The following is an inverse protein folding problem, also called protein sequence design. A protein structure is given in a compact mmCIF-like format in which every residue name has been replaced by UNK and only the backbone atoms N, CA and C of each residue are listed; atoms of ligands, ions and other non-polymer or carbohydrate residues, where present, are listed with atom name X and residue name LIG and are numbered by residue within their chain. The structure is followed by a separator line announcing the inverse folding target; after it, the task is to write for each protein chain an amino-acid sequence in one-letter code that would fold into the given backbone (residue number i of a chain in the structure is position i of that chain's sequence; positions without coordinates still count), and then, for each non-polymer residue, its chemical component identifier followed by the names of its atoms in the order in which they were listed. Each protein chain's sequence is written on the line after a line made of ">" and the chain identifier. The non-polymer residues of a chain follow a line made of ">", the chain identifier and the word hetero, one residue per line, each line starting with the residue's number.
data_IF_607288894783
#
_entry.id   IF_607288894783
#
_cell.length_a   1.000
_cell.length_b   1.000
_cell.length_c   1.000
_cell.angle_alpha   90.00
_cell.angle_beta   90.00
_cell.angle_gamma   90.00
#
_symmetry.space_group_name_H-M   'P 1'
#
loop_
_entity.id
_entity.type
_entity.pdbx_description
1 polymer ?
#
# COMPACT_ATOMS: atom_id res chain seq x y z
N UNK A 1 -0.65 -19.99 31.66
CA UNK A 1 -2.34 -19.99 31.79
C UNK A 1 -2.54 -18.90 31.02
N UNK A 2 -3.69 -18.75 30.42
CA UNK A 2 -3.86 -17.81 29.02
C UNK A 2 -3.98 -16.36 29.77
N UNK A 3 -3.50 -15.26 29.32
CA UNK A 3 -3.13 -14.22 29.29
C UNK A 3 -3.64 -13.33 29.20
N UNK A 4 -5.14 -12.61 29.71
CA UNK A 4 -5.86 -11.45 29.35
C UNK A 4 -5.04 -10.26 30.13
N UNK A 5 -4.96 -9.25 29.20
CA UNK A 5 -4.81 -8.08 29.18
C UNK A 5 -5.92 -6.95 29.56
N UNK A 6 -6.28 -6.25 30.45
CA UNK A 6 -7.23 -5.17 30.33
C UNK A 6 -6.97 -3.75 29.71
N UNK A 7 -7.44 -3.06 28.88
CA UNK A 7 -6.86 -1.87 28.12
C UNK A 7 -6.04 -1.88 27.18
N UNK A 8 -4.37 -2.34 27.79
CA UNK A 8 -3.63 -2.19 27.18
C UNK A 8 -2.47 -3.58 27.82
N UNK A 9 -1.85 -3.89 27.00
CA UNK A 9 -0.83 -5.04 27.57
C UNK A 9 0.30 -4.29 28.45
N UNK A 10 0.08 -4.52 29.65
CA UNK A 10 1.50 -3.88 30.24
C UNK A 10 2.94 -3.58 29.80
N UNK A 11 3.20 -2.39 29.83
CA UNK A 11 4.32 -2.33 29.08
C UNK A 11 4.53 -1.63 27.29
N UNK A 12 3.45 -1.96 26.99
CA UNK A 12 3.33 -1.48 25.42
C UNK A 12 2.76 -0.49 25.26
N UNK A 13 3.46 0.37 24.41
CA UNK A 13 2.79 1.96 24.49
C UNK A 13 1.97 2.13 23.33
N UNK A 14 0.67 3.29 23.90
CA UNK A 14 -0.34 3.28 23.47
C UNK A 14 -0.37 3.86 22.19
N UNK A 15 0.22 5.05 21.65
CA UNK A 15 0.38 5.03 20.88
C UNK A 15 1.00 4.78 19.30
N UNK A 16 2.38 4.42 19.55
CA UNK A 16 3.11 4.12 18.93
C UNK A 16 3.51 2.25 18.46
N UNK A 17 2.76 1.39 19.49
CA UNK A 17 2.57 0.20 19.55
C UNK A 17 4.29 -0.44 19.49
N UNK A 18 5.28 0.52 20.21
CA UNK A 18 6.59 0.03 20.88
C UNK A 18 6.48 -0.70 22.40
N UNK A 19 6.79 -2.20 22.26
CA UNK A 19 7.27 -2.75 23.18
C UNK A 19 7.84 -2.69 24.43
N UNK A 20 8.21 -2.16 25.57
CA UNK A 20 9.15 -2.15 26.43
C UNK A 20 9.92 -3.68 26.56
N UNK A 21 11.51 -3.06 27.01
CA UNK A 21 12.21 -4.67 27.12
C UNK A 21 11.43 -6.01 28.29
N UNK A 22 10.77 -4.75 29.17
CA UNK A 22 9.83 -6.02 29.84
C UNK A 22 8.30 -5.80 30.19
N UNK A 23 7.59 -6.65 29.31
CA UNK A 23 6.23 -6.43 28.83
C UNK A 23 5.32 -7.88 28.98
N UNK A 24 4.24 -7.50 28.65
CA UNK A 24 3.33 -8.78 28.95
C UNK A 24 2.90 -9.33 27.25
N UNK A 25 3.14 -10.75 27.29
CA UNK A 25 2.54 -10.96 25.81
C UNK A 25 0.91 -11.70 26.40
N UNK A 26 -0.05 -10.56 25.55
CA UNK A 26 -1.49 -11.27 25.78
C UNK A 26 -1.85 -12.56 24.80
N UNK A 27 -2.39 -13.40 25.11
CA UNK A 27 -3.58 -13.99 24.61
C UNK A 27 -4.51 -13.09 23.76
N UNK A 28 -5.22 -12.13 24.88
CA UNK A 28 -6.26 -11.60 24.29
C UNK A 28 -6.12 -10.03 25.36
N UNK A 29 -6.66 -8.93 24.76
CA UNK A 29 -6.59 -7.84 25.09
C UNK A 29 -8.21 -7.05 25.00
N UNK A 30 -8.86 -6.61 26.22
CA UNK A 30 -10.19 -5.94 26.31
C UNK A 30 -9.95 -4.74 26.20
N UNK A 31 -9.65 -4.10 25.29
CA UNK A 31 -9.79 -2.50 25.32
C UNK A 31 -10.76 -1.50 25.91
N UNK A 32 -10.83 -0.80 26.40
CA UNK A 32 -11.77 0.20 26.63
C UNK A 32 -12.11 1.31 26.54
N UNK A 33 -13.31 1.58 25.81
CA UNK A 33 -13.78 2.77 25.47
C UNK A 33 -13.27 3.54 23.73
N UNK A 34 -12.42 3.10 23.51
CA UNK A 34 -11.67 2.98 22.39
C UNK A 34 -10.19 2.14 22.23
N UNK A 35 -10.26 2.20 20.79
CA UNK A 35 -9.07 1.32 20.43
C UNK A 35 -7.56 2.59 20.10
N UNK A 36 -6.69 1.69 21.19
CA UNK A 36 -5.52 2.56 21.02
C UNK A 36 -4.58 2.25 19.95
N UNK A 37 -3.73 2.97 19.16
CA UNK A 37 -3.52 2.70 17.79
C UNK A 37 -2.38 1.66 18.10
N UNK A 38 -1.53 1.85 18.81
CA UNK A 38 -0.36 1.02 19.40
C UNK A 38 -1.00 -0.16 19.42
N UNK A 39 -1.97 -0.68 19.51
CA UNK A 39 -2.31 -2.61 19.43
C UNK A 39 -2.58 -2.92 18.31
N UNK A 40 -2.23 -1.75 16.98
CA UNK A 40 -2.26 -2.36 15.75
C UNK A 40 -1.16 -2.17 15.37
N UNK A 41 0.10 -1.77 15.66
CA UNK A 41 1.33 -1.65 14.68
C UNK A 41 2.17 -1.77 15.46
N UNK A 42 3.60 -1.92 14.88
CA UNK A 42 5.04 -2.30 15.21
C UNK A 42 4.56 -3.69 16.20
N UNK A 43 5.14 -3.57 17.36
CA UNK A 43 4.96 -4.84 18.39
C UNK A 43 3.82 -5.06 19.01
N UNK A 44 2.71 -4.49 19.21
CA UNK A 44 1.61 -4.10 19.72
C UNK A 44 0.67 -5.44 18.95
N UNK A 45 0.82 -5.76 17.61
CA UNK A 45 -0.16 -6.74 16.97
C UNK A 45 0.94 -8.15 17.64
N UNK A 46 1.50 -8.41 17.92
CA UNK A 46 2.16 -9.33 18.55
C UNK A 46 2.22 -9.92 19.86
N UNK A 47 2.18 -8.85 20.77
CA UNK A 47 1.50 -8.90 22.52
C UNK A 47 0.31 -8.62 22.47
N UNK A 48 -0.84 -8.03 21.69
CA UNK A 48 -1.84 -7.88 21.77
C UNK A 48 -2.87 -8.98 21.57
N UNK A 49 -2.52 -9.40 20.77
CA UNK A 49 -3.11 -10.42 19.90
C UNK A 49 -4.77 -10.36 19.39
N UNK A 50 -5.45 -11.02 19.86
CA UNK A 50 -7.39 -11.20 19.85
C UNK A 50 -7.91 -9.53 20.71
N UNK A 51 -7.96 -8.41 19.71
CA UNK A 51 -8.24 -7.22 20.43
C UNK A 51 -9.87 -7.34 20.80
N UNK A 52 -10.30 -7.23 21.92
CA UNK A 52 -11.96 -6.79 21.92
C UNK A 52 -11.91 -5.60 22.15
N UNK A 53 -13.25 -4.99 22.07
CA UNK A 53 -13.36 -3.52 22.46
C UNK A 53 -14.64 -3.73 23.56
N UNK A 54 -14.68 -2.93 24.37
CA UNK A 54 -15.87 -2.63 25.37
C UNK A 54 -16.15 -0.69 25.15
N UNK A 55 -16.83 -0.66 24.26
CA UNK A 55 -17.05 1.01 25.07
C UNK A 55 -17.65 1.14 26.25
N UNK A 56 -17.94 0.48 27.56
CA UNK A 56 -18.53 0.53 28.05
C UNK A 56 -19.97 1.12 28.32
N UNK A 57 -20.68 1.02 26.79
CA UNK A 57 -21.84 2.15 27.05
C UNK A 57 -22.08 3.53 27.35
N UNK A 58 -20.64 3.81 26.88
CA UNK A 58 -20.39 5.51 27.20
C UNK A 58 -20.90 5.60 25.90
N UNK A 59 -21.59 7.01 25.39
CA UNK A 59 -21.62 7.29 24.45
C UNK A 59 -20.25 8.42 24.09
N UNK A 60 -19.80 7.73 23.26
CA UNK A 60 -18.48 7.89 22.74
C UNK A 60 -18.38 9.38 21.84
N UNK A 61 -19.75 10.09 21.36
CA UNK A 61 -20.05 11.48 21.15
C UNK A 61 -20.29 12.00 22.15
N UNK A 62 -20.97 12.04 22.81
CA UNK A 62 -20.76 12.66 24.58
C UNK A 62 -19.68 13.11 25.47
N UNK A 63 -18.51 11.95 25.61
CA UNK A 63 -17.74 11.89 26.28
C UNK A 63 -16.10 12.67 25.72
N UNK A 64 -16.32 12.25 24.30
CA UNK A 64 -15.07 12.50 23.93
C UNK A 64 -15.43 14.11 22.93
N UNK A 65 -15.09 15.59 23.13
CA UNK A 65 -15.18 16.55 22.73
C UNK A 65 -14.88 16.99 21.33
N UNK A 66 -15.63 16.49 20.27
CA UNK A 66 -15.47 16.81 19.09
C UNK A 66 -13.65 16.50 18.21
N UNK A 67 -13.14 15.78 19.00
CA UNK A 67 -11.48 15.40 19.08
C UNK A 67 -11.78 14.33 17.38
N UNK A 68 -10.86 14.63 16.49
CA UNK A 68 -10.82 13.74 15.29
C UNK A 68 -9.72 12.63 15.47
N UNK A 69 -10.10 11.77 15.69
CA UNK A 69 -9.45 10.40 15.88
C UNK A 69 -8.32 10.28 15.62
N UNK A 70 -7.20 10.02 16.15
CA UNK A 70 -5.79 9.50 15.76
C UNK A 70 -5.71 9.03 14.59
N UNK A 71 -6.34 7.73 13.77
CA UNK A 71 -6.72 6.93 13.23
C UNK A 71 -8.12 6.12 12.93
N UNK A 72 -8.34 5.67 11.73
CA UNK A 72 -9.17 4.59 12.01
C UNK A 72 -8.86 3.01 11.44
N UNK A 73 -9.32 2.18 12.00
CA UNK A 73 -8.83 0.78 11.37
C UNK A 73 -9.48 0.59 9.93
N UNK A 74 -8.62 0.44 8.88
CA UNK A 74 -9.01 0.61 7.66
C UNK A 74 -10.42 -1.06 7.38
N UNK A 75 -11.32 -0.58 7.20
CA UNK A 75 -12.68 -1.77 6.96
C UNK A 75 -12.13 -2.58 5.59
N UNK A 76 -12.83 -3.82 5.63
CA UNK A 76 -13.12 -4.23 3.99
C UNK A 76 -13.72 -3.27 3.12
N UNK A 77 -13.02 -3.20 2.16
CA UNK A 77 -14.17 -2.45 1.25
C UNK A 77 -14.92 -2.99 0.34
N UNK A 78 -16.02 -2.28 -0.01
CA UNK A 78 -17.11 -3.22 -0.60
C UNK A 78 -16.81 -4.00 -1.57
N UNK A 79 -17.63 -4.83 -1.95
CA UNK A 79 -17.76 -5.64 -3.10
C UNK A 79 -18.27 -4.68 -4.35
N UNK A 80 -17.21 -4.62 -5.54
CA UNK A 80 -18.44 -3.76 -6.73
C UNK A 80 -18.67 -4.66 -7.66
N UNK A 81 -19.77 -4.08 -8.10
CA UNK A 81 -20.85 -4.69 -8.97
C UNK A 81 -19.86 -3.87 -10.38
N UNK A 82 -20.02 -4.93 -11.54
CA UNK A 82 -19.65 -4.94 -12.64
C UNK A 82 -21.15 -4.94 -13.62
N UNK A 83 -21.19 -3.98 -14.42
CA UNK A 83 -22.17 -3.41 -15.42
C UNK A 83 -21.99 -4.36 -16.30
N UNK A 84 -23.36 -4.97 -17.05
CA UNK A 84 -23.46 -5.83 -18.13
C UNK A 84 -22.79 -4.96 -19.31
N UNK A 85 -23.03 -4.02 -19.41
CA UNK A 85 -22.73 -2.99 -20.29
C UNK A 85 -21.62 -2.20 -20.29
N UNK A 86 -20.40 -3.14 -19.84
CA UNK A 86 -18.95 -2.69 -19.48
C UNK A 86 -18.13 -3.12 -21.09
N UNK A 87 -17.09 -2.34 -21.11
CA UNK A 87 -16.17 -2.79 -22.26
C UNK A 87 -14.29 -2.89 -21.45
N UNK A 88 -13.57 -3.15 -22.09
CA UNK A 88 -12.16 -2.45 -21.50
C UNK A 88 -11.85 -1.69 -20.81
N UNK A 89 -12.24 -0.67 -21.53
CA UNK A 89 -12.08 0.35 -21.48
C UNK A 89 -12.60 1.62 -20.02
N UNK A 90 -14.04 0.62 -19.65
CA UNK A 90 -14.92 0.95 -18.46
C UNK A 90 -13.66 1.13 -17.48
N UNK A 91 -12.74 0.40 -16.88
CA UNK A 91 -12.05 -0.30 -15.73
C UNK A 91 -10.69 0.50 -15.59
N UNK A 92 -10.22 1.49 -16.58
CA UNK A 92 -9.19 2.35 -16.77
C UNK A 92 -7.87 1.61 -17.19
N UNK A 93 -6.94 2.21 -17.26
CA UNK A 93 -5.90 1.76 -17.95
C UNK A 93 -4.47 1.75 -16.87
N UNK A 94 -3.59 0.79 -16.69
CA UNK A 94 -2.52 1.02 -15.70
C UNK A 94 -1.68 0.41 -16.39
N UNK A 95 -0.26 1.52 -16.35
CA UNK A 95 1.02 1.35 -16.99
C UNK A 95 1.94 0.88 -15.75
N UNK A 96 3.15 -0.14 -15.75
CA UNK A 96 3.89 -0.35 -14.99
C UNK A 96 5.28 -0.11 -15.49
N UNK A 97 6.04 1.23 -15.14
CA UNK A 97 7.31 1.35 -15.57
C UNK A 97 8.45 0.85 -14.72
N UNK A 98 9.15 -0.07 -15.06
CA UNK A 98 10.13 -0.60 -14.00
C UNK A 98 10.90 -1.16 -14.90
N UNK A 99 11.03 -2.75 -13.84
CA UNK A 99 11.70 -4.08 -14.46
C UNK A 99 13.34 -3.56 -15.53
N UNK A 100 14.00 -3.36 -14.92
CA UNK A 100 15.72 -2.93 -15.31
C UNK A 100 16.03 -4.22 -15.35
N UNK A 101 17.70 -4.57 -16.33
CA UNK A 101 18.09 -6.10 -16.56
C UNK A 101 18.28 -6.31 -15.31
N UNK A 102 17.82 -7.71 -15.48
CA UNK A 102 17.64 -8.75 -13.98
C UNK A 102 16.93 -8.27 -12.95
N UNK A 103 15.57 -7.85 -13.46
CA UNK A 103 14.78 -7.34 -11.99
C UNK A 103 13.61 -6.99 -13.21
N UNK A 104 13.19 -7.40 -14.23
CA UNK A 104 11.22 -7.44 -14.38
C UNK A 104 10.43 -8.37 -14.05
N UNK A 105 10.57 -9.14 -13.45
CA UNK A 105 9.89 -9.85 -12.81
C UNK A 105 8.93 -8.83 -11.60
N UNK A 106 9.66 -7.91 -11.03
CA UNK A 106 8.82 -7.38 -9.82
C UNK A 106 7.89 -6.27 -11.00
N UNK A 107 8.51 -5.62 -12.17
CA UNK A 107 6.94 -5.34 -13.13
C UNK A 107 6.14 -6.04 -13.35
N UNK A 108 6.47 -7.38 -13.86
CA UNK A 108 5.95 -8.37 -13.96
C UNK A 108 4.88 -8.84 -12.56
N UNK A 109 4.95 -8.63 -11.72
CA UNK A 109 4.01 -8.88 -10.64
C UNK A 109 3.27 -7.68 -10.63
N UNK A 110 3.68 -6.36 -10.20
CA UNK A 110 2.86 -5.08 -10.22
C UNK A 110 2.06 -5.39 -11.53
N UNK A 111 2.25 -5.50 -12.71
CA UNK A 111 1.18 -5.39 -13.33
C UNK A 111 0.03 -6.71 -13.41
N UNK A 112 1.08 -8.04 -13.35
CA UNK A 112 0.05 -9.28 -12.77
C UNK A 112 -1.24 -8.55 -11.67
N UNK A 113 -0.67 -8.47 -10.41
CA UNK A 113 -1.15 -7.63 -9.79
C UNK A 113 -2.64 -6.62 -10.09
N UNK A 114 -1.71 -5.75 -11.28
CA UNK A 114 -3.16 -4.80 -11.25
C UNK A 114 -4.32 -5.43 -12.43
N UNK A 115 -3.43 -6.33 -13.11
CA UNK A 115 -4.48 -7.00 -14.10
C UNK A 115 -5.33 -8.25 -13.06
N UNK A 116 -5.41 -8.74 -12.39
CA UNK A 116 -6.16 -9.64 -11.50
C UNK A 116 -7.15 -8.68 -10.08
N UNK A 117 -6.32 -7.79 -9.93
CA UNK A 117 -7.03 -6.05 -9.32
C UNK A 117 -8.45 -5.75 -10.42
N UNK A 118 -8.71 -5.96 -11.30
CA UNK A 118 -9.67 -5.76 -12.20
C UNK A 118 -9.25 -4.02 -12.88
N UNK A 119 -7.76 -3.94 -13.59
CA UNK A 119 -7.73 -3.05 -14.31
C UNK A 119 -7.84 -3.36 -16.04
N UNK A 120 -8.66 -2.91 -16.59
CA UNK A 120 -9.25 -2.48 -17.62
C UNK A 120 -7.90 -3.09 -19.04
N UNK A 121 -6.86 -2.48 -18.69
CA UNK A 121 -6.36 -2.66 -20.01
C UNK A 121 -4.30 -2.31 -18.87
N UNK A 122 -3.89 -3.70 -19.13
CA UNK A 122 -2.52 -3.18 -18.48
C UNK A 122 -1.17 -3.47 -19.23
N UNK A 123 -0.60 -2.33 -19.26
CA UNK A 123 0.71 -1.91 -19.79
C UNK A 123 1.68 -2.35 -19.03
N UNK A 124 2.74 -3.23 -19.51
CA UNK A 124 4.66 -3.39 -19.15
C UNK A 124 5.45 -2.25 -19.57
N UNK A 125 6.11 -1.81 -19.30
CA UNK A 125 7.04 -0.63 -19.78
C UNK A 125 8.39 -0.89 -19.04
N UNK A 126 9.22 -2.44 -19.67
CA UNK A 126 10.57 -2.76 -19.17
C UNK A 126 11.51 -1.16 -19.23
N UNK A 127 12.01 -1.16 -18.15
CA UNK A 127 13.87 -0.19 -18.39
C UNK A 127 14.63 -1.01 -18.59
N UNK A 128 14.91 -1.79 -19.68
CA UNK A 128 15.70 -2.53 -20.33
C UNK A 128 15.71 -2.64 -21.75
N UNK A 129 16.96 -3.03 -22.43
CA UNK A 129 16.87 -3.01 -23.89
C UNK A 129 15.38 -4.12 -23.88
N UNK A 130 14.77 -4.17 -24.94
CA UNK A 130 13.83 -4.65 -25.38
C UNK A 130 14.10 -5.99 -25.76
N UNK A 131 15.23 -6.51 -26.13
CA UNK A 131 16.21 -7.67 -26.27
C UNK A 131 15.64 -8.74 -24.68
N UNK A 132 15.69 -8.22 -23.56
CA UNK A 132 14.97 -9.61 -23.01
C UNK A 132 13.53 -10.28 -23.47
N UNK A 133 13.92 -11.72 -23.83
CA UNK A 133 12.98 -12.04 -24.68
C UNK A 133 11.85 -12.31 -23.52
N UNK A 134 10.72 -13.22 -24.67
CA UNK A 134 9.17 -13.31 -24.45
C UNK A 134 9.15 -13.37 -22.54
N UNK A 135 10.26 -13.63 -21.48
CA UNK A 135 10.38 -14.34 -20.70
C UNK A 135 9.54 -13.79 -19.42
N UNK A 136 9.46 -12.11 -20.04
CA UNK A 136 9.47 -11.17 -18.46
C UNK A 136 8.05 -11.60 -18.37
N UNK A 137 7.36 -11.69 -19.36
CA UNK A 137 5.57 -12.07 -19.53
C UNK A 137 5.33 -13.10 -19.23
N UNK A 138 5.87 -14.22 -19.82
CA UNK A 138 5.99 -15.25 -19.41
C UNK A 138 4.49 -16.38 -18.48
N UNK A 139 3.92 -16.40 -19.25
CA UNK A 139 2.62 -17.09 -18.63
C UNK A 139 1.28 -15.76 -18.03
N UNK A 140 1.44 -14.81 -19.23
CA UNK A 140 0.81 -13.67 -18.55
C UNK A 140 0.01 -13.09 -20.07
N UNK A 141 -0.07 -13.66 -21.12
CA UNK A 141 -0.12 -13.07 -22.80
C UNK A 141 -1.30 -11.94 -22.56
N UNK A 142 -1.95 -11.35 -21.64
CA UNK A 142 -3.14 -10.52 -21.54
C UNK A 142 -2.12 -8.98 -20.80
N UNK A 143 -1.07 -9.23 -20.51
CA UNK A 143 -0.02 -7.55 -20.25
C UNK A 143 0.64 -7.52 -21.69
N UNK A 144 0.42 -6.02 -22.24
CA UNK A 144 0.68 -5.63 -23.25
C UNK A 144 1.87 -4.94 -23.40
N UNK A 145 3.12 -5.06 -24.03
CA UNK A 145 4.33 -4.00 -23.80
C UNK A 145 4.29 -3.24 -24.72
N UNK A 146 4.73 -2.22 -23.87
CA UNK A 146 5.04 -0.27 -24.80
C UNK A 146 6.25 0.25 -24.09
N UNK A 147 6.45 1.16 -25.01
CA UNK A 147 7.67 2.29 -24.14
C UNK A 147 6.82 3.12 -23.57
N UNK A 148 7.89 4.05 -22.71
CA UNK A 148 7.07 4.61 -21.94
C UNK A 148 6.82 6.04 -22.72
N UNK A 149 7.07 6.51 -23.98
CA UNK A 149 6.70 7.60 -24.32
C UNK A 149 5.50 7.76 -25.56
N UNK A 150 5.05 6.23 -25.46
CA UNK A 150 4.27 5.81 -26.09
C UNK A 150 2.54 6.00 -24.97
N UNK A 151 2.66 6.70 -24.02
CA UNK A 151 2.12 6.19 -23.05
C UNK A 151 0.68 7.70 -23.01
N UNK A 152 -0.27 7.47 -22.63
CA UNK A 152 -1.14 8.57 -22.53
C UNK A 152 -1.43 8.59 -21.00
N UNK A 153 -0.51 9.59 -20.68
CA UNK A 153 -0.04 9.87 -19.01
C UNK A 153 -1.48 10.77 -18.96
N UNK A 154 -2.25 11.11 -19.67
CA UNK A 154 -3.44 11.70 -18.87
C UNK A 154 -4.41 10.76 -18.20
N UNK A 155 -4.69 9.44 -19.11
CA UNK A 155 -5.85 8.59 -18.93
C UNK A 155 -5.15 7.69 -18.53
N UNK A 156 -3.68 7.17 -18.49
CA UNK A 156 -3.45 6.23 -17.86
C UNK A 156 -2.79 6.26 -16.18
N UNK A 157 -3.30 5.07 -15.73
CA UNK A 157 -2.52 5.31 -14.05
C UNK A 157 -1.37 4.56 -14.13
N UNK A 158 0.04 5.47 -13.53
CA UNK A 158 1.29 4.99 -13.70
C UNK A 158 1.37 4.28 -12.44
N UNK A 159 2.43 3.08 -12.52
CA UNK A 159 3.10 2.41 -11.09
C UNK A 159 4.55 2.31 -11.63
N UNK A 160 5.10 3.28 -10.93
CA UNK A 160 6.85 3.43 -11.40
C UNK A 160 7.78 2.77 -10.12
N UNK A 161 8.85 2.57 -10.34
CA UNK A 161 9.99 1.68 -9.97
C UNK A 161 9.74 0.17 -9.33
N UNK A 162 8.85 -0.07 -9.37
CA UNK A 162 9.03 -2.11 -9.48
C UNK A 162 10.48 -2.57 -10.30
N UNK A 163 11.14 -2.69 -9.32
CA UNK A 163 12.62 -3.08 -9.79
C UNK A 163 13.09 -2.32 -11.19
N UNK A 164 12.89 -0.83 -10.86
CA UNK A 164 13.61 0.16 -12.20
C UNK A 164 15.36 0.72 -12.12
N UNK A 165 15.99 -0.13 -10.74
CA UNK A 165 17.18 0.59 -10.60
C UNK A 165 16.90 1.82 -11.11
N UNK A 166 18.42 1.99 -11.29
CA UNK A 166 18.78 3.32 -11.97
C UNK A 166 18.65 3.95 -12.62
N UNK A 167 18.03 3.08 -13.69
CA UNK A 167 17.12 3.80 -15.27
C UNK A 167 15.74 3.76 -14.94
N UNK A 168 15.28 4.17 -13.45
CA UNK A 168 14.22 4.60 -13.31
C UNK A 168 13.88 6.70 -12.97
N UNK A 169 15.85 6.65 -12.58
CA UNK A 169 15.91 8.33 -12.86
C UNK A 169 15.42 9.24 -14.50
N UNK A 170 16.06 8.16 -15.45
CA UNK A 170 15.45 8.64 -16.80
C UNK A 170 14.38 9.23 -16.98
N UNK A 171 13.21 8.44 -16.40
CA UNK A 171 11.81 8.46 -16.79
C UNK A 171 10.94 9.38 -16.18
N UNK A 172 11.39 9.22 -15.00
CA UNK A 172 10.66 9.94 -13.61
C UNK A 172 10.23 11.40 -13.85
N UNK A 173 11.45 12.11 -14.48
CA UNK A 173 10.95 13.21 -14.33
C UNK A 173 9.82 13.52 -15.12
N UNK A 174 9.44 12.74 -16.74
CA UNK A 174 8.39 12.67 -17.58
C UNK A 174 7.13 12.47 -16.75
N UNK A 175 7.20 11.25 -16.10
CA UNK A 175 6.23 10.70 -15.33
C UNK A 175 5.72 11.69 -13.97
N UNK A 176 6.55 12.51 -13.05
CA UNK A 176 6.16 13.51 -12.18
C UNK A 176 5.21 14.53 -13.01
N UNK A 177 6.09 14.84 -14.38
CA UNK A 177 5.03 16.72 -14.75
C UNK A 177 3.93 16.12 -16.07
N UNK A 178 3.91 14.72 -16.07
CA UNK A 178 2.96 13.98 -16.70
C UNK A 178 1.79 13.50 -16.41
N UNK A 179 1.99 12.43 -15.55
CA UNK A 179 0.82 11.46 -15.26
C UNK A 179 -0.67 12.14 -14.65
N UNK A 180 -1.43 11.86 -14.80
CA UNK A 180 -2.34 12.29 -14.22
C UNK A 180 -2.72 11.75 -12.57
N UNK A 181 -2.30 10.37 -12.44
CA UNK A 181 -2.21 9.39 -11.25
C UNK A 181 -1.27 8.52 -11.49
N UNK A 182 -0.63 9.10 -10.34
CA UNK A 182 1.05 7.75 -10.00
C UNK A 182 1.33 7.27 -8.70
N UNK A 183 1.49 5.60 -8.96
CA UNK A 183 2.38 5.75 -7.42
C UNK A 183 3.57 5.06 -7.88
N UNK A 184 4.10 5.50 -6.70
CA UNK A 184 5.68 5.39 -7.15
C UNK A 184 6.05 4.43 -5.52
N UNK A 185 7.04 3.44 -5.84
CA UNK A 185 7.70 2.42 -5.20
C UNK A 185 8.85 2.01 -5.71
N UNK A 186 9.72 1.41 -4.66
CA UNK A 186 10.72 0.88 -4.67
C UNK A 186 11.89 1.92 -4.93
N UNK A 187 12.42 1.70 -6.09
CA UNK A 187 13.64 2.55 -7.38
C UNK A 187 13.18 3.80 -7.61
N UNK A 188 11.57 4.09 -7.43
CA UNK A 188 11.32 5.76 -7.66
C UNK A 188 11.53 6.21 -6.73
N UNK A 189 10.84 5.75 -5.48
CA UNK A 189 11.17 6.63 -3.93
C UNK A 189 12.55 6.49 -3.70
N UNK A 190 13.45 5.78 -4.17
CA UNK A 190 15.08 5.74 -3.28
C UNK A 190 14.85 6.89 -4.63
N UNK A 191 14.94 6.66 -5.80
CA UNK A 191 15.24 8.17 -6.66
C UNK A 191 15.18 9.60 -6.47
N UNK A 192 13.86 9.58 -5.95
CA UNK A 192 12.94 10.62 -4.80
C UNK A 192 13.77 10.73 -3.77
N UNK A 193 14.35 10.30 -2.90
CA UNK A 193 14.94 10.56 -1.85
C UNK A 193 16.29 11.12 -2.05
N UNK A 194 17.10 10.93 -2.99
CA UNK A 194 18.30 10.92 -3.34
C UNK A 194 18.18 12.35 -4.38
N UNK A 195 16.95 12.67 -4.67
CA UNK A 195 17.67 13.87 -5.91
C UNK A 195 16.43 14.75 -5.92
N UNK A 196 16.82 16.27 -5.26
CA UNK A 196 16.38 16.91 -5.01
C UNK A 196 15.44 17.78 -5.65
N UNK A 197 15.85 17.50 -7.25
CA UNK A 197 15.43 18.32 -7.85
C UNK A 197 13.68 17.04 -8.77
N UNK A 198 14.15 15.97 -8.58
CA UNK A 198 13.00 15.01 -8.47
C UNK A 198 12.00 15.33 -7.36
N UNK A 199 12.18 15.63 -6.01
CA UNK A 199 12.05 15.94 -4.88
C UNK A 199 10.61 17.36 -5.39
N UNK A 200 11.43 18.02 -5.89
CA UNK A 200 10.71 19.53 -5.98
C UNK A 200 9.72 19.12 -7.39
N UNK A 201 10.09 18.33 -8.23
CA UNK A 201 9.12 18.03 -9.19
C UNK A 201 7.13 17.13 -8.67
N UNK A 202 8.11 16.25 -7.38
CA UNK A 202 6.74 15.90 -6.85
C UNK A 202 6.08 16.60 -6.07
N UNK A 203 7.18 17.71 -5.47
CA UNK A 203 5.61 18.77 -4.76
C UNK A 203 5.21 19.67 -5.88
N UNK A 204 6.04 19.95 -6.93
CA UNK A 204 4.96 20.71 -7.92
C UNK A 204 3.83 19.76 -8.74
N UNK A 205 3.78 18.41 -8.46
CA UNK A 205 2.55 17.55 -9.09
C UNK A 205 1.80 17.82 -8.27
N UNK A 206 2.09 18.18 -6.64
CA UNK A 206 0.73 18.22 -5.57
C UNK A 206 0.48 19.63 -5.57
N UNK A 207 1.06 19.81 -6.09
CA UNK A 207 0.61 22.11 -6.28
C UNK A 207 -0.89 21.70 -7.71
N UNK A 208 -0.38 20.82 -8.43
CA UNK A 208 -1.01 20.46 -9.60
C UNK A 208 -2.41 19.58 -9.21
N UNK A 209 -2.65 19.19 -8.00
CA UNK A 209 -3.61 18.72 -7.47
C UNK A 209 -3.76 17.00 -8.27
N UNK A 210 -2.45 16.60 -8.73
CA UNK A 210 -2.22 15.31 -9.36
C UNK A 210 -2.38 14.05 -8.42
N UNK A 211 -3.12 13.23 -8.30
CA UNK A 211 -3.17 12.23 -7.20
C UNK A 211 -1.90 11.27 -7.60
N UNK A 212 -0.98 11.19 -6.20
CA UNK A 212 0.13 10.74 -6.20
C UNK A 212 -0.38 9.24 -4.45
N UNK A 213 0.52 8.00 -4.68
CA UNK A 213 0.81 7.42 -3.84
C UNK A 213 2.22 7.06 -3.23
N UNK A 214 2.28 7.36 -2.62
CA UNK A 214 3.89 6.92 -2.34
C UNK A 214 3.62 5.41 -1.34
N UNK A 215 4.90 4.02 -1.76
CA UNK A 215 4.14 2.91 -0.88
C UNK A 215 5.52 2.54 0.03
N UNK A 216 6.33 3.68 0.46
CA UNK A 216 7.72 3.04 1.27
C UNK A 216 7.51 2.13 2.09
N UNK A 217 8.28 0.93 2.38
CA UNK A 217 9.18 0.29 3.40
C UNK A 217 9.70 1.00 4.37
N UNK A 218 9.99 0.63 5.74
CA UNK A 218 10.88 1.76 6.68
C UNK A 218 12.53 2.12 6.25
N UNK A 219 12.57 1.69 5.21
CA UNK A 219 14.22 1.60 5.20
C UNK A 219 14.24 2.56 3.89
N UNK A 220 13.24 2.91 2.91
CA UNK A 220 12.65 3.91 2.22
C UNK A 220 11.81 4.74 2.48
N UNK A 221 11.39 5.20 3.55
CA UNK A 221 10.48 6.16 4.42
C UNK A 221 11.76 6.37 5.45
N UNK A 222 13.01 5.71 6.16
CA UNK A 222 14.16 6.51 6.65
C UNK A 222 15.13 7.41 5.63
N UNK A 223 15.10 6.69 4.60
CA UNK A 223 15.58 7.70 3.30
C UNK A 223 14.38 9.34 2.84
N UNK A 224 13.41 8.87 2.58
CA UNK A 224 12.39 10.27 2.65
C UNK A 224 12.53 11.16 3.23
N UNK A 225 12.64 10.55 4.46
CA UNK A 225 12.57 11.35 5.71
C UNK A 225 13.73 12.27 6.04
N UNK A 226 15.12 11.95 5.70
CA UNK A 226 16.18 11.99 5.67
C UNK A 226 16.18 11.73 7.28
N UNK A 227 15.92 10.61 7.86
CA UNK A 227 16.34 9.98 9.13
C UNK A 227 16.64 8.54 9.20
N UNK A 228 16.12 7.75 10.52
CA UNK A 228 17.25 6.35 10.18
C UNK A 228 15.68 5.27 10.42
N UNK A 229 16.19 3.88 10.37
CA UNK A 229 14.36 2.77 10.43
C UNK A 229 14.65 3.17 11.35
N UNK A 230 15.16 3.41 12.55
CA UNK A 230 15.01 3.05 14.08
C UNK A 230 14.32 4.41 14.83
N UNK A 231 14.26 5.69 13.56
CA UNK A 231 13.15 6.66 14.25
C UNK A 231 11.88 6.56 13.73
N UNK A 232 12.03 5.73 12.36
CA UNK A 232 10.63 5.32 11.54
C UNK A 232 10.12 4.61 12.61
N UNK A 233 10.32 3.42 12.95
CA UNK A 233 9.77 2.56 13.52
C UNK A 233 9.29 2.72 15.15
N UNK A 234 10.38 3.77 15.54
CA UNK A 234 9.81 4.08 17.32
C UNK A 234 8.55 4.80 17.25
N UNK A 235 8.28 5.60 15.95
CA UNK A 235 6.73 6.05 15.71
C UNK A 235 6.63 6.25 14.52
N UNK A 236 5.67 5.36 13.86
CA UNK A 236 4.89 4.60 12.56
C UNK A 236 4.23 5.81 12.16
N UNK A 237 3.13 6.09 13.14
CA UNK A 237 2.19 7.14 12.71
C UNK A 237 2.73 8.24 12.55
N UNK A 238 3.42 9.19 13.48
CA UNK A 238 4.34 9.96 13.27
C UNK A 238 5.30 10.35 11.65
N UNK A 239 5.72 9.13 11.34
CA UNK A 239 6.67 8.93 10.58
C UNK A 239 5.44 9.05 8.93
N UNK A 240 4.64 8.23 9.06
CA UNK A 240 3.43 8.44 8.36
C UNK A 240 2.75 9.62 7.96
N UNK A 241 2.59 10.19 8.95
CA UNK A 241 1.45 12.04 8.45
C UNK A 241 2.95 12.70 7.88
N UNK A 242 4.03 12.48 8.34
CA UNK A 242 5.24 13.16 7.80
C UNK A 242 5.35 13.56 6.42
N UNK A 243 5.90 12.09 6.56
CA UNK A 243 5.56 11.86 4.65
C UNK A 243 5.01 12.45 3.96
N UNK A 244 3.42 12.26 4.43
CA UNK A 244 2.22 12.67 3.71
C UNK A 244 2.26 14.18 3.86
N UNK A 245 2.54 14.58 4.80
CA UNK A 245 3.07 16.64 4.63
C UNK A 245 3.60 16.80 4.07
N UNK A 246 4.98 15.92 4.39
CA UNK A 246 6.00 17.05 3.16
C UNK A 246 5.84 17.33 1.62
N UNK A 247 5.28 15.56 1.16
CA UNK A 247 5.25 15.07 -0.03
C UNK A 247 3.97 15.53 -0.64
N UNK A 248 3.05 15.83 0.41
CA UNK A 248 1.10 16.66 0.14
C UNK A 248 1.01 15.49 -0.86
N UNK A 249 0.69 13.82 -0.57
CA UNK A 249 0.66 12.80 -1.34
C UNK A 249 0.00 11.87 -0.53
N UNK A 250 -0.65 11.03 -0.91
CA UNK A 250 -1.31 9.57 0.14
C UNK A 250 0.29 8.96 0.16
N UNK A 251 0.35 8.12 1.64
CA UNK A 251 1.54 7.43 1.79
C UNK A 251 0.65 6.10 2.83
N UNK A 252 1.48 5.03 1.93
CA UNK A 252 1.12 3.86 2.57
C UNK A 252 2.49 3.32 3.49
N UNK A 253 2.56 3.80 4.55
CA UNK A 253 3.66 2.87 5.28
C UNK A 253 4.09 1.28 5.53
N UNK A 254 4.26 0.40 4.73
CA UNK A 254 4.48 -1.20 4.76
C UNK A 254 5.12 -1.01 6.34
N UNK A 255 4.62 -2.48 6.40
CA UNK A 255 5.05 -3.09 8.27
C UNK A 255 3.92 -3.54 8.17
N UNK A 256 4.16 -3.93 9.91
CA UNK A 256 3.24 -4.41 10.92
C UNK A 256 2.14 -3.04 10.70
N UNK A 257 1.38 -4.01 10.81
CA UNK A 257 0.13 -2.62 10.62
C UNK A 257 0.34 -1.30 9.40
N UNK A 258 0.13 -1.42 8.65
CA UNK A 258 0.55 -1.06 7.54
C UNK A 258 -0.41 0.59 7.80
N UNK A 259 0.17 1.67 7.44
CA UNK A 259 -0.23 2.89 7.54
C UNK A 259 -0.38 3.63 6.46
N UNK A 260 -1.82 4.05 6.41
CA UNK A 260 -2.02 5.27 5.41
C UNK A 260 -2.19 5.99 5.53
N UNK A 261 -1.78 7.33 5.52
CA UNK A 261 -2.15 8.57 5.69
C UNK A 261 -2.04 9.80 4.71
N UNK A 262 -2.40 10.93 4.55
CA UNK A 262 -3.14 11.55 3.74
C UNK A 262 -3.09 12.78 4.07
N UNK A 263 -2.54 14.04 4.08
CA UNK A 263 -2.87 15.38 4.12
C UNK A 263 -3.66 15.96 5.23
N UNK A 264 -4.76 15.31 4.26
CA UNK A 264 -6.33 16.00 4.59
C UNK A 264 -7.22 15.12 5.15
N UNK A 265 -7.09 13.94 5.92
CA UNK A 265 -7.76 12.61 5.68
C UNK A 265 -7.25 11.99 7.52
N UNK A 266 -7.94 11.36 7.77
CA UNK A 266 -7.84 10.55 9.07
C UNK A 266 -7.06 9.61 8.94
N UNK A 267 -6.12 9.08 9.20
CA UNK A 267 -5.14 7.90 8.78
C UNK A 267 -5.55 6.92 9.38
N UNK A 268 -5.36 5.89 8.36
CA UNK A 268 -6.03 4.26 8.03
C UNK A 268 -4.90 3.74 8.75
N UNK A 269 -5.11 2.42 9.92
CA UNK A 269 -4.27 1.65 9.68
C UNK A 269 -5.16 0.10 9.75
N UNK A 270 -4.04 -0.78 8.61
CA UNK A 270 -4.58 -2.01 8.42
C UNK A 270 -4.70 -3.02 9.16
N UNK A 271 -5.84 -3.42 9.97
CA UNK A 271 -5.46 -4.46 11.03
C UNK A 271 -5.31 -6.62 10.28
N UNK A 272 -5.06 -5.85 9.04
CA UNK A 272 -5.20 -7.37 8.65
C UNK A 272 -3.36 -7.64 8.17
N UNK A 273 -3.57 -9.39 7.84
CA UNK A 273 -2.07 -9.22 7.16
C UNK A 273 -1.38 -9.96 8.40
N UNK A 274 -0.32 -11.00 7.92
CA UNK A 274 0.66 -11.64 8.69
C UNK A 274 1.99 -11.53 8.11
N UNK A 275 2.69 -12.36 8.90
CA UNK A 275 4.34 -12.62 8.55
C UNK A 275 4.30 -13.20 7.30
N UNK A 276 3.93 -14.05 6.52
CA UNK A 276 3.43 -14.83 5.51
C UNK A 276 4.02 -13.37 4.12
N UNK A 277 3.34 -12.21 4.30
CA UNK A 277 3.74 -11.15 3.42
C UNK A 277 5.39 -10.95 3.36
N UNK A 278 5.80 -11.17 4.22
CA UNK A 278 7.29 -10.99 4.41
C UNK A 278 8.15 -11.86 3.10
N UNK A 279 7.52 -11.93 1.72
CA UNK A 279 8.40 -12.42 0.56
C UNK A 279 8.85 -11.41 -0.14
N UNK A 280 9.66 -11.74 -0.86
CA UNK A 280 10.27 -10.90 -2.30
C UNK A 280 8.91 -10.46 -2.97
N UNK A 281 8.93 -9.16 -3.82
CA UNK A 281 7.42 -9.25 -4.09
C UNK A 281 6.29 -9.21 -4.19
N UNK A 282 5.75 -9.45 -2.53
CA UNK A 282 4.65 -8.56 -2.10
C UNK A 282 4.19 -6.91 -2.18
N UNK A 283 5.67 -6.34 -2.09
CA UNK A 283 5.42 -4.83 -2.38
C UNK A 283 5.03 -4.39 -3.76
N UNK A 284 5.17 -5.05 -4.79
CA UNK A 284 5.16 -4.83 -5.90
C UNK A 284 4.13 -5.22 -6.22
N UNK A 285 2.95 -6.13 -5.82
CA UNK A 285 1.75 -6.85 -5.77
C UNK A 285 0.27 -5.50 -5.17
N UNK A 286 1.33 -4.66 -4.08
CA UNK A 286 0.68 -4.02 -3.90
C UNK A 286 0.42 -2.76 -4.30
N UNK A 287 2.14 -2.42 -5.04
CA UNK A 287 2.02 -1.12 -6.05
C UNK A 287 0.70 -1.28 -7.34
N UNK A 288 0.93 -2.41 -7.67
CA UNK A 288 -0.28 -2.66 -8.93
C UNK A 288 -1.55 -2.69 -8.66
N UNK A 289 -2.05 -3.26 -7.51
CA UNK A 289 -3.54 -3.24 -6.55
C UNK A 289 -3.72 -1.99 -6.48
N UNK A 290 -2.77 -0.80 -6.08
CA UNK A 290 -3.08 0.45 -5.60
C UNK A 290 -2.89 1.03 -7.19
N UNK A 291 -2.70 0.72 -8.00
CA UNK A 291 -2.60 1.00 -9.52
C UNK A 291 -3.66 0.80 -10.16
N UNK A 292 -4.47 -0.76 -9.77
CA UNK A 292 -5.74 -1.12 -10.29
C UNK A 292 -6.86 -0.32 -9.51
N UNK A 293 -7.00 0.00 -8.42
CA UNK A 293 -7.61 0.79 -7.44
C UNK A 293 -8.14 2.58 -8.02
N UNK A 294 -6.52 2.88 -8.21
CA UNK A 294 -6.80 4.52 -9.38
C UNK A 294 -7.33 4.16 -10.54
N UNK A 295 -7.43 3.35 -10.94
CA UNK A 295 -7.90 3.19 -12.28
C UNK A 295 -9.43 2.75 -12.11
N UNK A 296 -9.70 2.04 -11.11
CA UNK A 296 -11.30 1.77 -10.89
C UNK A 296 -11.99 3.34 -10.49
N UNK A 297 -11.32 4.18 -10.11
CA UNK A 297 -11.79 6.06 -10.18
C UNK A 297 -11.96 6.50 -8.43
N UNK A 298 -10.97 5.29 -7.66
CA UNK A 298 -10.97 5.51 -6.47
C UNK A 298 -9.49 6.29 -6.24
N UNK A 299 -10.22 7.51 -5.25
CA UNK A 299 -9.63 8.70 -4.77
C UNK A 299 -8.09 8.16 -4.22
N UNK A 300 -6.37 8.87 -4.59
CA UNK A 300 -5.52 8.08 -3.61
C UNK A 300 -5.86 7.13 -2.25
N UNK A 301 -6.42 8.03 -1.49
CA UNK A 301 -6.32 7.87 -0.21
C UNK A 301 -7.04 6.53 -0.42
N UNK A 302 -7.95 6.39 -0.92
CA UNK A 302 -9.27 5.21 -0.56
C UNK A 302 -8.42 4.41 -1.51
N UNK A 303 -8.04 4.25 -2.60
CA UNK A 303 -7.10 3.22 -3.31
C UNK A 303 -6.15 2.50 -2.43
N UNK A 304 -5.26 3.58 -1.82
CA UNK A 304 -4.35 2.61 -0.60
C UNK A 304 -5.20 2.05 0.27
N UNK A 305 -6.15 2.20 0.60
CA UNK A 305 -7.19 1.87 1.72
C UNK A 305 -7.29 0.72 1.59
N UNK A 306 -8.22 0.52 0.65
CA UNK A 306 -8.62 -0.50 -0.44
C UNK A 306 -7.45 -1.72 -0.56
N UNK A 307 -6.33 -0.98 -1.29
CA UNK A 307 -5.01 -2.35 -1.86
C UNK A 307 -4.70 -2.70 -0.78
N UNK A 308 -4.44 -1.91 0.45
CA UNK A 308 -3.71 -2.58 1.66
C UNK A 308 -4.34 -3.67 2.18
N UNK A 309 -6.19 -2.91 2.52
CA UNK A 309 -7.10 -4.21 3.24
C UNK A 309 -7.09 -5.81 2.24
N UNK A 310 -7.37 -5.38 0.85
CA UNK A 310 -7.49 -6.85 0.13
C UNK A 310 -5.63 -7.55 0.24
N UNK A 311 -4.75 -7.03 -0.13
CA UNK A 311 -3.32 -7.58 -0.38
C UNK A 311 -2.81 -8.16 0.65
N UNK A 312 -3.41 -7.25 2.39
CA UNK A 312 -3.12 -8.30 3.81
C UNK A 312 -4.33 -9.24 3.76
N UNK A 313 -5.49 -9.06 4.03
CA UNK A 313 -6.74 -9.90 3.77
C UNK A 313 -6.04 -11.46 3.15
N UNK A 314 -5.66 -11.31 1.75
CA UNK A 314 -5.17 -12.29 1.36
C UNK A 314 -4.59 -13.50 1.67
N UNK A 315 -3.35 -12.83 2.94
CA UNK A 315 -2.16 -13.47 3.55
C UNK A 315 -3.06 -14.25 4.57
N UNK A 316 -4.05 -13.79 5.80
CA UNK A 316 -5.11 -14.27 6.31
C UNK A 316 -6.12 -15.52 6.18
N UNK A 317 -6.49 -15.79 5.07
CA UNK A 317 -6.61 -16.35 4.55
C UNK A 317 -6.14 -16.99 3.55
N UNK A 318 -5.45 -17.24 3.44
CA UNK A 318 -4.10 -18.14 3.27
C UNK A 318 -4.23 -19.71 3.30
N UNK A 319 -3.81 -20.69 2.69
CA UNK A 319 -3.82 -22.06 3.28
C UNK A 319 -2.83 -22.17 3.77
N UNK A 320 -3.20 -23.16 4.86
CA UNK A 320 -2.37 -23.91 5.80
C UNK A 320 -0.99 -24.81 5.21
N UNK A 321 0.16 -24.73 5.47
CA UNK A 321 1.00 -25.61 4.55
C UNK A 321 1.29 -25.21 3.00
N UNK A 322 0.70 -24.30 2.51
CA UNK A 322 1.25 -23.70 1.37
C UNK A 322 1.88 -22.74 1.64
N UNK A 323 3.10 -22.59 0.66
CA UNK A 323 4.13 -21.30 0.71
C UNK A 323 3.42 -20.16 -0.22
N UNK A 324 3.18 -18.63 0.58
CA UNK A 324 2.77 -17.77 -0.05
C UNK A 324 4.14 -17.24 -1.46
N UNK A 325 3.77 -17.07 -2.14
CA UNK A 325 4.18 -16.64 -3.21
C UNK A 325 3.98 -14.99 -3.93
N UNK A 326 4.66 -14.25 -4.22
CA UNK A 326 4.00 -12.91 -4.77
C UNK A 326 2.97 -13.13 -6.15
N UNK A 327 3.54 -14.30 -7.13
CA UNK A 327 2.45 -13.96 -8.10
C UNK A 327 1.23 -14.73 -7.44
N UNK A 328 1.13 -15.86 -6.90
CA UNK A 328 -0.07 -16.57 -6.29
C UNK A 328 -1.18 -15.60 -5.33
N UNK A 329 -0.22 -14.62 -4.62
CA UNK A 329 -0.53 -13.82 -3.94
C UNK A 329 -1.34 -12.53 -4.69
N UNK A 330 -0.76 -11.92 -6.12
CA UNK A 330 -1.10 -11.34 -6.93
C UNK A 330 -2.81 -11.91 -7.93
N UNK A 331 -2.88 -12.86 -7.65
CA UNK A 331 -4.13 -14.25 -8.45
C UNK A 331 -5.50 -13.55 -6.74
N UNK A 332 -4.71 -14.52 -5.97
CA UNK A 332 -6.01 -14.45 -4.66
C UNK A 332 -6.58 -12.60 -4.06
N UNK A 333 -5.42 -12.23 -4.11
CA UNK A 333 -5.94 -10.61 -3.30
C UNK A 333 -6.40 -9.98 -4.55
N UNK A 334 -6.20 -9.89 -6.10
CA UNK A 334 -7.43 -9.21 -6.65
C UNK A 334 -8.64 -10.07 -7.01
N UNK A 335 -8.92 -11.33 -6.88
CA UNK A 335 -10.03 -12.08 -7.29
C UNK A 335 -11.04 -12.47 -6.33
N UNK A 336 -11.00 -11.71 -5.05
CA UNK A 336 -11.87 -11.41 -3.73
C UNK A 336 -12.67 -10.08 -4.00
N UNK A 337 -12.70 -9.83 -4.96
CA UNK A 337 -13.29 -8.36 -5.52
C UNK A 337 -14.65 -8.87 -5.87
N UNK A 338 -15.09 -9.94 -6.36
CA UNK A 338 -15.68 -10.43 -7.69
C UNK A 338 -17.06 -11.08 -7.11
N UNK A 339 -18.03 -10.05 -6.79
CA UNK A 339 -19.52 -11.87 -6.75
C UNK A 339 -19.87 -11.93 -8.07
N UNK A 340 -19.95 -12.98 -8.62
CA UNK A 340 -20.54 -13.43 -9.72
C UNK A 340 -21.97 -13.51 -9.72
N UNK A 341 -22.23 -13.98 -8.51
CA UNK A 341 -24.11 -14.08 -8.03
C UNK A 341 -24.92 -12.92 -7.77
N UNK A 342 -24.15 -11.75 -8.06
CA UNK A 342 -25.53 -10.84 -8.23
C UNK A 342 -25.62 -10.28 -9.63
N UNK A 343 -26.95 -10.35 -9.84
CA UNK A 343 -27.51 -10.33 -11.55
C UNK A 343 -27.61 -8.77 -11.58
#
# INVERSE_FOLDING_TARGET
>A
APVLSVDIPTGLHADTGVAAATHVRADATLCLLTLKPGLFTGDGRDVSRQVWLDDLQCDASALLPAQAPTATLIAAPPTQARWHASHKGSYGDVAVVGGAPGMAGAASLAAGAALHGSAGRVFVCLLGEASAGPDATAGMPELMHRAVDDLDLDRTVIVCGCGGGDRVQAVLPALLAGAARLVLDADALNAVADDAALRSRLHERARHARATVLTPHPLEAARLLGTTVAQVQSDRLDAARQLAREHRCSVVLKGSGTIVAAPDATMGINPTGNARLAVPGSGDVLAGLIGSALAAGLCAFDAACHAVYRHAAAADHWPPGETLTASALARRAGGAAWDRSRP
#
